data_IF_860558571191
#
_entry.id   IF_860558571191
#
_cell.length_a   1.000
_cell.length_b   1.000
_cell.length_c   1.000
_cell.angle_alpha   90.00
_cell.angle_beta   90.00
_cell.angle_gamma   90.00
#
_symmetry.space_group_name_H-M   'P 1'
#
loop_
_entity.id
_entity.type
_entity.pdbx_description
1 polymer ?
#
# COMPACT_ATOMS: atom_id res chain seq x y z
N UNK A 1 29.00 19.06 -8.74
CA UNK A 1 29.44 18.09 -7.98
C UNK A 1 28.77 17.88 -6.57
N UNK A 2 29.18 19.32 -5.63
CA UNK A 2 28.06 19.66 -4.48
C UNK A 2 27.16 18.93 -3.87
N UNK A 3 26.04 18.85 -5.26
CA UNK A 3 24.42 18.29 -4.45
C UNK A 3 24.34 16.86 -4.48
N UNK A 4 25.13 16.39 -5.64
CA UNK A 4 24.96 14.52 -5.27
C UNK A 4 25.71 14.16 -4.00
N UNK A 5 27.31 15.03 -3.46
CA UNK A 5 27.59 14.76 -2.23
C UNK A 5 26.68 14.83 -0.95
N UNK A 6 26.08 15.76 -0.92
CA UNK A 6 24.69 16.45 0.09
C UNK A 6 23.77 15.54 -0.11
N UNK A 7 23.50 15.10 -1.43
CA UNK A 7 21.72 13.82 -0.90
C UNK A 7 22.53 12.36 -0.61
N UNK A 8 23.58 11.74 -1.30
CA UNK A 8 24.56 10.81 -1.03
C UNK A 8 24.64 10.58 0.58
N UNK A 9 25.07 11.98 1.57
CA UNK A 9 24.95 11.79 3.18
C UNK A 9 23.54 11.97 3.25
N UNK A 10 22.45 12.82 2.83
CA UNK A 10 21.34 12.56 3.49
C UNK A 10 20.75 11.09 3.44
N UNK A 11 21.05 10.31 2.35
CA UNK A 11 20.91 9.12 2.19
C UNK A 11 21.32 7.79 3.09
N UNK A 12 22.47 7.93 3.58
CA UNK A 12 23.61 7.22 4.33
C UNK A 12 23.10 7.73 5.61
N UNK A 13 23.18 8.69 6.12
CA UNK A 13 22.34 9.16 7.34
C UNK A 13 21.09 8.82 7.89
N UNK A 14 20.23 8.17 6.74
CA UNK A 14 19.01 7.57 6.61
C UNK A 14 17.63 8.72 6.97
N UNK A 15 17.97 10.36 6.82
CA UNK A 15 17.66 11.71 7.03
C UNK A 15 16.69 11.51 5.78
N UNK A 16 16.90 10.70 4.48
CA UNK A 16 16.44 10.81 3.83
C UNK A 16 16.06 9.75 2.88
N UNK A 17 14.89 8.69 3.37
CA UNK A 17 14.30 6.99 2.12
C UNK A 17 14.09 7.28 1.05
N UNK A 18 14.80 6.68 0.09
CA UNK A 18 14.82 7.04 -1.50
C UNK A 18 13.84 5.24 -1.63
N UNK A 19 12.61 5.45 -1.57
CA UNK A 19 11.74 4.34 -2.47
C UNK A 19 12.05 4.85 -3.71
N UNK A 20 12.12 4.32 -4.87
CA UNK A 20 11.39 3.85 -6.06
C UNK A 20 9.98 2.98 -6.33
N UNK A 21 9.10 3.47 -6.78
CA UNK A 21 8.03 2.92 -6.64
C UNK A 21 7.71 2.51 -8.54
N UNK A 22 7.07 1.53 -8.78
CA UNK A 22 6.47 1.11 -9.93
C UNK A 22 4.84 2.19 -10.50
N UNK A 23 5.01 2.78 -11.40
CA UNK A 23 3.93 3.10 -11.77
C UNK A 23 3.18 1.87 -12.56
N UNK A 24 2.53 1.21 -11.62
CA UNK A 24 1.79 0.35 -11.82
C UNK A 24 0.45 0.39 -12.78
N UNK A 25 -0.46 1.38 -12.95
CA UNK A 25 -1.25 1.46 -14.05
C UNK A 25 -0.65 1.95 -15.54
N UNK A 26 0.54 2.19 -15.14
CA UNK A 26 0.87 2.02 -17.08
C UNK A 26 1.00 0.43 -17.64
N UNK A 27 1.22 -0.61 -16.54
CA UNK A 27 1.31 -1.78 -16.78
C UNK A 27 -0.07 -2.36 -16.97
N UNK A 28 -1.35 -1.85 -17.07
CA UNK A 28 -2.59 -2.23 -16.75
C UNK A 28 -3.39 -2.54 -15.76
N UNK A 29 -2.61 -2.42 -14.02
CA UNK A 29 -2.73 -2.81 -13.06
C UNK A 29 -3.86 -1.63 -12.67
N UNK A 30 -4.99 -2.10 -11.51
CA UNK A 30 -5.49 -1.47 -10.73
C UNK A 30 -5.43 -1.47 -9.79
N UNK A 31 -5.39 -0.55 -8.63
CA UNK A 31 -4.84 -0.34 -7.46
C UNK A 31 -5.98 -0.30 -6.30
N UNK A 32 -6.43 -1.20 -5.54
CA UNK A 32 -7.30 -1.12 -4.10
C UNK A 32 -6.88 -0.98 -2.96
N UNK A 33 -7.27 -0.84 -1.84
CA UNK A 33 -7.22 -1.07 -0.81
C UNK A 33 -8.34 -1.91 0.03
N UNK A 34 -7.43 -2.92 0.57
CA UNK A 34 -8.54 -4.09 1.51
C UNK A 34 -8.42 -3.62 2.97
N UNK A 35 -9.51 -3.19 3.69
CA UNK A 35 -9.84 -3.02 4.69
C UNK A 35 -10.06 -4.13 5.56
N UNK A 36 -9.23 -4.71 6.72
CA UNK A 36 -9.74 -5.95 7.74
C UNK A 36 -10.04 -5.55 8.77
N UNK A 37 -10.93 -6.08 9.43
CA UNK A 37 -11.67 -5.81 10.52
C UNK A 37 -11.27 -7.66 11.15
N UNK A 38 -10.65 -7.71 12.21
CA UNK A 38 -10.63 -8.67 13.16
C UNK A 38 -11.26 -8.33 14.14
N UNK A 39 -11.73 -10.32 14.51
CA UNK A 39 -12.81 -10.42 15.86
C UNK A 39 -11.75 -11.05 16.98
N UNK A 40 -10.57 -11.12 16.11
CA UNK A 40 -9.60 -12.08 17.63
C UNK A 40 -8.54 -12.19 16.78
N UNK A 41 -7.20 -12.56 17.37
CA UNK A 41 -6.11 -12.91 17.09
C UNK A 41 -5.08 -11.88 17.11
N UNK A 42 -4.26 -12.85 16.90
CA UNK A 42 -2.83 -11.84 17.08
C UNK A 42 -2.45 -11.21 15.66
N UNK A 43 -2.71 -10.19 15.42
CA UNK A 43 -3.11 -8.58 14.60
C UNK A 43 -1.82 -8.58 13.80
N UNK A 44 -0.01 -9.04 14.15
CA UNK A 44 0.95 -8.81 13.64
C UNK A 44 1.33 -9.92 12.85
N UNK A 45 0.54 -11.59 13.33
CA UNK A 45 0.50 -13.03 12.81
C UNK A 45 -0.30 -12.86 11.65
N UNK A 46 -1.66 -12.48 11.44
CA UNK A 46 -2.54 -12.00 10.40
C UNK A 46 -1.92 -11.24 9.67
N UNK A 47 -1.44 -10.25 10.28
CA UNK A 47 -0.85 -9.35 8.40
C UNK A 47 -0.03 -9.47 8.01
N UNK A 48 1.32 -10.25 8.85
CA UNK A 48 2.31 -11.51 8.24
C UNK A 48 1.56 -12.15 6.72
N UNK A 49 0.35 -12.90 7.49
CA UNK A 49 -0.06 -13.80 6.31
C UNK A 49 -0.64 -12.87 5.50
N UNK A 50 -1.22 -12.08 5.36
CA UNK A 50 -2.13 -11.40 4.63
C UNK A 50 -0.91 -10.49 3.82
N UNK A 51 0.08 -10.17 4.55
CA UNK A 51 1.22 -9.65 3.40
C UNK A 51 1.77 -10.79 2.37
N UNK A 52 2.06 -11.90 2.57
CA UNK A 52 2.07 -13.25 1.79
C UNK A 52 1.70 -13.59 0.73
N UNK A 53 -0.01 -12.87 0.90
CA UNK A 53 -0.97 -13.11 -0.59
C UNK A 53 -0.53 -12.18 -2.15
N UNK A 54 -0.41 -13.17 -3.03
CA UNK A 54 -0.26 -12.80 -4.26
C UNK A 54 -0.59 -11.84 -4.41
N UNK A 55 -0.26 -9.88 -5.23
CA UNK A 55 -1.23 -9.22 -5.17
C UNK A 55 -1.33 -8.37 -4.26
N UNK A 56 -0.94 -8.42 -3.30
CA UNK A 56 -0.80 -7.93 -1.99
C UNK A 56 0.80 -6.83 -2.19
N UNK A 57 0.69 -5.77 -2.50
CA UNK A 57 1.33 -4.86 -2.07
C UNK A 57 2.39 -4.56 -1.08
N UNK A 58 1.15 -3.98 0.13
CA UNK A 58 1.97 -3.65 1.40
C UNK A 58 0.41 -3.92 2.31
N UNK A 59 1.31 -4.25 3.66
CA UNK A 59 0.20 -4.42 4.91
C UNK A 59 -0.13 -3.25 5.65
N UNK A 60 -0.65 -2.71 6.12
CA UNK A 60 -0.36 -1.86 7.32
C UNK A 60 -1.05 -2.04 8.76
N UNK A 61 -0.79 -2.15 9.35
CA UNK A 61 -1.24 -2.49 10.83
C UNK A 61 -1.64 -0.87 11.49
N UNK A 62 -3.13 -0.58 11.70
CA UNK A 62 -3.82 0.89 11.51
C UNK A 62 -4.22 0.40 13.24
N UNK A 63 -4.26 1.41 14.02
CA UNK A 63 -5.06 2.17 14.78
C UNK A 63 -5.79 3.21 14.54
N UNK A 64 -7.27 2.44 14.34
CA UNK A 64 -8.66 3.47 13.95
C UNK A 64 -9.62 2.64 13.53
N UNK A 65 -10.56 2.27 12.64
CA UNK A 65 -12.01 1.53 11.91
C UNK A 65 -11.13 0.15 11.62
N UNK A 66 -10.57 -0.19 11.07
CA UNK A 66 -9.67 -1.25 10.50
C UNK A 66 -8.62 -1.35 10.75
N UNK A 67 -8.27 -2.78 11.76
CA UNK A 67 -7.25 -3.34 12.34
C UNK A 67 -5.70 -3.27 11.29
N UNK A 68 -6.43 -3.84 10.28
CA UNK A 68 -5.18 -4.01 8.88
C UNK A 68 -5.82 -3.20 7.87
N UNK A 69 -4.91 -2.62 7.30
CA UNK A 69 -5.11 -2.06 5.88
C UNK A 69 -4.17 -2.75 4.81
N UNK A 70 -4.35 -3.26 3.91
CA UNK A 70 -3.30 -4.17 2.68
C UNK A 70 -3.96 -3.74 1.26
N UNK A 71 -2.97 -2.44 0.24
CA UNK A 71 -2.76 -2.42 -0.59
C UNK A 71 -2.60 -3.67 -1.69
N UNK A 72 -3.97 -3.52 -2.62
CA UNK A 72 -4.11 -4.53 -3.33
C UNK A 72 -3.55 -4.24 -4.83
N UNK A 73 -2.98 -5.11 -5.78
CA UNK A 73 -2.67 -5.01 -7.14
C UNK A 73 -3.31 -6.06 -7.98
N UNK A 74 -4.17 -5.71 -9.06
CA UNK A 74 -4.81 -6.84 -9.55
C UNK A 74 -4.99 -6.15 -11.11
N UNK A 75 -4.95 -6.90 -12.04
CA UNK A 75 -4.83 -6.59 -13.18
C UNK A 75 -6.89 -6.69 -13.91
N UNK A 76 -7.38 -7.71 -13.51
CA UNK A 76 -8.62 -8.53 -13.41
C UNK A 76 -9.48 -8.85 -11.82
N UNK A 77 -10.87 -8.24 -12.35
CA UNK A 77 -11.43 -8.40 -11.10
C UNK A 77 -11.46 -9.70 -10.56
N UNK A 78 -11.29 -10.60 -11.39
CA UNK A 78 -10.68 -12.50 -10.64
C UNK A 78 -10.09 -12.30 -9.85
N UNK A 79 -8.68 -11.70 -10.17
CA UNK A 79 -7.84 -11.99 -9.16
C UNK A 79 -8.02 -11.13 -7.48
N UNK A 80 -8.73 -9.99 -7.78
CA UNK A 80 -9.41 -9.45 -6.70
C UNK A 80 -10.14 -10.28 -5.92
N UNK A 81 -11.25 -11.01 -6.41
CA UNK A 81 -12.34 -12.21 -6.01
C UNK A 81 -11.36 -12.98 -5.25
N UNK A 82 -10.10 -13.73 -5.63
CA UNK A 82 -9.11 -14.52 -5.65
C UNK A 82 -8.46 -14.19 -3.99
N UNK A 83 -8.06 -13.02 -3.79
CA UNK A 83 -7.31 -12.24 -2.94
C UNK A 83 -8.12 -12.06 -1.64
N UNK A 84 -9.42 -11.47 -2.16
CA UNK A 84 -10.25 -11.31 -1.06
C UNK A 84 -11.00 -12.87 -0.38
N UNK A 85 -10.95 -13.73 -0.99
CA UNK A 85 -11.45 -15.10 -0.65
C UNK A 85 -10.65 -15.53 -0.14
N UNK A 86 -8.75 -15.40 -0.35
CA UNK A 86 -7.76 -15.96 0.56
C UNK A 86 -8.09 -15.46 2.15
N UNK A 87 -8.09 -14.04 2.26
CA UNK A 87 -8.20 -13.41 3.09
C UNK A 87 -9.90 -13.72 4.16
N UNK A 88 -10.88 -13.84 3.67
CA UNK A 88 -11.90 -14.31 4.29
C UNK A 88 -11.71 -15.71 4.96
N UNK A 89 -10.96 -16.79 4.24
CA UNK A 89 -10.78 -17.83 4.41
C UNK A 89 -10.26 -18.02 6.09
N UNK A 90 -9.45 -17.24 6.76
CA UNK A 90 -8.77 -16.72 7.55
C UNK A 90 -10.20 -16.76 9.07
N UNK A 91 -10.50 -17.46 9.33
CA UNK A 91 -11.44 -17.34 10.45
C UNK A 91 -11.38 -16.00 11.50
N UNK A 92 -10.65 -15.73 11.98
CA UNK A 92 -10.02 -14.42 12.73
C UNK A 92 -10.51 -13.03 12.03
N UNK A 93 -10.80 -13.04 10.64
CA UNK A 93 -11.49 -11.91 10.02
C UNK A 93 -13.25 -11.88 9.93
N UNK A 94 -13.17 -11.02 10.94
CA UNK A 94 -14.93 -10.46 10.59
C UNK A 94 -15.46 -9.50 9.59
N UNK A 95 -14.92 -9.35 9.38
CA UNK A 95 -15.33 -7.74 7.87
C UNK A 95 -13.98 -7.89 7.06
N UNK A 96 -14.65 -7.99 5.67
CA UNK A 96 -13.32 -6.92 4.95
C UNK A 96 -14.44 -5.92 3.61
N UNK A 97 -13.70 -5.33 3.32
CA UNK A 97 -14.50 -4.16 2.48
C UNK A 97 -12.88 -3.32 2.14
N UNK A 98 -13.31 -3.58 0.63
CA UNK A 98 -12.78 -3.21 -0.79
C UNK A 98 -13.06 -1.50 -1.08
N UNK A 99 -11.76 -1.30 -1.60
CA UNK A 99 -12.40 0.51 -2.20
C UNK A 99 -11.39 0.71 -3.39
N UNK A 100 -11.46 1.46 -4.41
CA UNK A 100 -10.54 1.39 -5.65
C UNK A 100 -10.19 2.85 -5.32
N UNK A 101 -8.77 3.35 -5.46
CA UNK A 101 -8.32 4.73 -5.41
C UNK A 101 -8.82 5.46 -6.81
N UNK A 102 -9.40 6.22 -6.85
CA UNK A 102 -10.01 7.23 -8.20
C UNK A 102 -8.66 8.10 -8.84
N UNK A 103 -8.73 9.13 -7.56
CA UNK A 103 -7.57 10.11 -7.64
C UNK A 103 -6.97 10.33 -6.14
N UNK A 104 -5.50 10.78 -6.40
CA UNK A 104 -5.16 11.76 -4.98
C UNK A 104 -4.94 12.75 -5.16
N UNK A 105 -5.58 13.70 -3.81
CA UNK A 105 -5.31 15.33 -3.73
C UNK A 105 -4.12 15.20 -3.14
N UNK A 106 -3.40 15.94 -3.32
CA UNK A 106 -2.20 15.95 -1.85
C UNK A 106 -2.54 17.42 -1.51
N UNK A 107 -2.18 17.55 -0.11
CA UNK A 107 -1.85 18.58 0.64
C UNK A 107 -1.00 19.72 0.01
N UNK A 108 -1.51 21.07 0.02
CA UNK A 108 -0.86 22.29 -0.44
C UNK A 108 0.47 22.08 0.02
N UNK A 109 0.96 21.35 1.64
CA UNK A 109 2.39 21.56 1.99
C UNK A 109 2.96 20.51 1.58
N UNK A 110 2.82 19.54 1.24
CA UNK A 110 3.58 18.52 0.93
C UNK A 110 4.70 19.00 0.20
N UNK A 111 5.78 18.72 0.40
CA UNK A 111 7.16 18.97 -0.17
C UNK A 111 7.69 18.28 -1.22
N UNK A 112 6.75 16.98 -1.25
CA UNK A 112 7.42 16.06 -2.16
C UNK A 112 6.59 16.32 -3.58
N UNK A 113 5.95 17.38 -3.71
CA UNK A 113 4.97 17.73 -5.41
C UNK A 113 6.00 17.78 -6.17
N UNK A 114 6.34 16.95 -7.30
CA UNK A 114 7.24 17.10 -8.38
C UNK A 114 6.19 17.48 -9.38
N UNK A 115 6.10 18.81 -9.37
CA UNK A 115 5.40 19.71 -10.58
C UNK A 115 5.64 18.79 -11.77
N UNK A 116 5.33 18.43 -12.68
CA UNK A 116 5.50 18.55 -14.21
C UNK A 116 5.44 20.00 -14.70
N UNK A 117 6.34 20.44 -14.92
CA UNK A 117 6.91 21.42 -15.68
C UNK A 117 6.35 20.51 -17.26
N UNK A 118 5.30 20.99 -17.82
CA UNK A 118 5.23 21.12 -19.65
C UNK A 118 6.16 21.97 -19.83
N UNK A 119 7.40 21.22 -20.53
CA UNK A 119 8.32 22.14 -21.18
C UNK A 119 7.67 22.18 -23.02
#
# INVERSE_FOLDING_TARGET
MKIQKRVRNLTYSQSIIVRPTINYEKFGFKMGMLHIYLREGNIDEIATRVREIEGIEFVEVHIGNSDIIGKVLYKYSKELLNITSHIRKTRTVEKLVWSEMIYRIYSKNNPFQFTKKVI
#
